data_IF_499237310056
#
_entry.id   IF_499237310056
#
_cell.length_a   1.000
_cell.length_b   1.000
_cell.length_c   1.000
_cell.angle_alpha   90.00
_cell.angle_beta   90.00
_cell.angle_gamma   90.00
#
_symmetry.space_group_name_H-M   'P 1'
#
loop_
_entity.id
_entity.type
_entity.pdbx_description
1 polymer ?
#
# COMPACT_ATOMS: atom_id res chain seq x y z
N UNK A 1 -34.08 17.47 34.48
CA UNK A 1 -35.06 16.64 33.88
C UNK A 1 -33.95 15.67 33.58
N UNK A 2 -34.05 14.22 33.69
CA UNK A 2 -33.16 13.42 32.97
C UNK A 2 -32.83 12.58 31.90
N UNK A 3 -32.46 13.22 30.91
CA UNK A 3 -32.29 12.65 29.72
C UNK A 3 -31.81 11.12 29.83
N UNK A 4 -33.04 10.55 29.00
CA UNK A 4 -32.97 8.39 29.28
C UNK A 4 -32.06 8.20 28.36
N UNK A 5 -31.08 7.28 28.99
CA UNK A 5 -29.93 6.82 28.10
C UNK A 5 -29.96 6.12 26.89
N UNK A 6 -29.18 6.51 25.63
CA UNK A 6 -29.40 5.70 24.63
C UNK A 6 -29.16 4.30 24.44
N UNK A 7 -30.41 3.66 24.39
CA UNK A 7 -30.06 2.36 23.92
C UNK A 7 -28.99 1.32 23.18
N UNK A 8 -28.39 0.35 23.70
CA UNK A 8 -27.40 -0.81 23.88
C UNK A 8 -27.87 -0.95 22.58
N UNK A 9 -26.87 -1.01 21.69
CA UNK A 9 -26.91 -1.40 20.13
C UNK A 9 -26.74 -2.89 19.99
N UNK A 10 -28.28 -3.31 19.41
CA UNK A 10 -27.87 -4.76 19.41
C UNK A 10 -26.99 -5.61 17.98
N UNK A 11 -27.27 -6.80 18.29
CA UNK A 11 -26.27 -7.69 17.20
C UNK A 11 -26.90 -7.46 15.76
N UNK A 12 -28.00 -7.13 15.33
CA UNK A 12 -28.92 -6.57 14.05
C UNK A 12 -28.17 -5.24 13.36
N UNK A 13 -28.18 -4.44 14.36
CA UNK A 13 -27.52 -2.83 14.34
C UNK A 13 -26.33 -3.00 14.05
N UNK A 14 -25.46 -3.70 15.08
CA UNK A 14 -24.18 -3.63 14.74
C UNK A 14 -23.81 -4.60 12.97
N UNK A 15 -24.58 -5.59 12.96
CA UNK A 15 -24.48 -6.53 11.47
C UNK A 15 -24.99 -5.42 10.46
N UNK A 16 -25.85 -4.52 10.73
CA UNK A 16 -26.45 -3.22 9.46
C UNK A 16 -25.02 -2.51 9.33
N UNK A 17 -24.50 -1.96 10.47
CA UNK A 17 -23.63 -1.40 10.28
C UNK A 17 -22.39 -1.64 9.83
N UNK A 18 -22.27 -3.25 10.06
CA UNK A 18 -20.74 -3.34 9.42
C UNK A 18 -21.00 -3.79 7.64
N UNK A 19 -22.13 -3.79 7.57
CA UNK A 19 -22.43 -4.37 5.84
C UNK A 19 -22.78 -2.60 5.27
N UNK A 20 -23.20 -1.49 6.06
CA UNK A 20 -22.80 -0.32 5.04
C UNK A 20 -21.29 0.06 5.57
N UNK A 21 -20.45 -0.32 6.55
CA UNK A 21 -19.20 0.08 6.36
C UNK A 21 -18.35 -0.38 5.09
N UNK A 22 -18.41 -1.73 4.90
CA UNK A 22 -18.62 -2.56 4.09
C UNK A 22 -18.66 -1.87 2.64
N UNK A 23 -19.90 -1.64 2.30
CA UNK A 23 -20.45 -0.59 1.01
C UNK A 23 -19.39 0.32 0.72
N UNK A 24 -19.17 1.14 1.89
CA UNK A 24 -18.42 2.37 1.61
C UNK A 24 -17.34 2.20 1.41
N UNK A 25 -16.25 1.48 2.51
CA UNK A 25 -15.00 0.97 1.96
C UNK A 25 -14.66 0.56 0.74
N UNK A 26 -15.16 -0.01 0.35
CA UNK A 26 -14.82 -0.38 -1.20
C UNK A 26 -14.67 0.54 -2.12
N UNK A 27 -15.91 1.75 -2.39
CA UNK A 27 -15.34 2.80 -3.17
C UNK A 27 -14.68 3.81 -2.63
N UNK A 28 -14.36 3.61 -1.29
CA UNK A 28 -13.35 4.85 -0.82
C UNK A 28 -11.78 4.25 -1.11
N UNK A 29 -11.99 2.81 -0.80
CA UNK A 29 -10.89 2.62 -1.24
C UNK A 29 -9.59 2.81 -2.68
N UNK A 30 -10.80 2.39 -3.42
CA UNK A 30 -10.95 2.94 -5.05
C UNK A 30 -10.52 4.11 -5.00
N UNK A 31 -11.79 5.18 -4.70
CA UNK A 31 -11.42 7.00 -4.58
C UNK A 31 -10.04 7.13 -4.48
N UNK A 32 -9.05 6.72 -3.27
CA UNK A 32 -8.27 6.81 -2.82
C UNK A 32 -6.68 6.15 -3.54
N UNK A 33 -7.05 5.15 -4.24
CA UNK A 33 -6.45 4.77 -5.85
C UNK A 33 -6.15 5.28 -6.48
N UNK A 34 -7.43 5.80 -7.24
CA UNK A 34 -7.65 6.62 -8.24
C UNK A 34 -7.22 7.99 -7.48
N UNK A 35 -7.14 8.77 -6.92
CA UNK A 35 -6.47 10.05 -6.38
C UNK A 35 -4.68 9.63 -5.95
N UNK A 36 -4.63 8.35 -5.65
CA UNK A 36 -2.72 8.47 -6.03
C UNK A 36 -2.94 8.70 -7.27
N UNK A 37 -2.77 7.70 -7.92
CA UNK A 37 -2.81 7.52 -9.29
C UNK A 37 -3.01 8.86 -10.25
N UNK A 38 -4.73 9.26 -10.37
CA UNK A 38 -4.36 10.07 -11.29
C UNK A 38 -4.13 11.64 -10.73
N UNK A 39 -3.93 12.03 -9.57
CA UNK A 39 -3.89 13.34 -8.86
C UNK A 39 -2.64 13.15 -8.90
N UNK A 40 -2.15 12.09 -8.05
CA UNK A 40 -0.79 12.11 -7.42
C UNK A 40 0.31 11.66 -8.17
N UNK A 41 0.10 10.80 -9.26
CA UNK A 41 1.47 10.48 -10.08
C UNK A 41 1.02 11.06 -11.63
N UNK A 42 -0.15 10.97 -12.49
CA UNK A 42 -0.17 11.37 -13.89
C UNK A 42 -0.32 13.22 -14.23
N UNK A 43 -0.71 13.32 -12.99
CA UNK A 43 -1.20 15.17 -12.73
C UNK A 43 0.20 15.67 -12.77
N UNK A 44 1.24 14.69 -11.90
CA UNK A 44 2.30 15.72 -11.46
C UNK A 44 3.08 15.15 -12.33
N UNK A 45 3.17 14.36 -13.16
CA UNK A 45 3.97 14.16 -13.75
C UNK A 45 3.69 14.79 -15.30
N UNK A 46 2.60 15.31 -15.55
CA UNK A 46 2.21 15.74 -16.77
C UNK A 46 2.76 17.50 -16.17
N UNK A 47 2.43 17.86 -15.34
CA UNK A 47 2.87 19.19 -15.25
C UNK A 47 4.17 19.39 -14.91
N UNK A 48 4.90 18.10 -14.79
CA UNK A 48 6.56 18.27 -14.91
C UNK A 48 7.03 17.77 -16.14
N UNK A 49 5.96 17.85 -17.27
CA UNK A 49 6.73 17.51 -18.66
C UNK A 49 6.45 16.13 -19.08
N UNK A 50 5.97 15.54 -18.46
CA UNK A 50 5.95 13.82 -18.55
C UNK A 50 5.12 13.57 -19.47
N UNK A 51 4.95 12.56 -20.20
CA UNK A 51 3.79 12.56 -21.07
C UNK A 51 3.23 10.96 -20.39
N UNK A 52 1.86 11.75 -20.25
CA UNK A 52 1.46 10.07 -19.48
C UNK A 52 0.36 9.22 -20.33
N UNK A 53 0.82 8.15 -20.56
CA UNK A 53 0.45 6.81 -21.59
C UNK A 53 -1.26 5.94 -21.33
N UNK A 54 -1.05 5.97 -19.67
CA UNK A 54 -1.89 4.97 -19.51
C UNK A 54 -2.29 4.99 -17.89
N UNK A 55 -3.43 4.63 -17.37
CA UNK A 55 -3.76 5.11 -16.14
C UNK A 55 -4.44 3.71 -15.95
N UNK A 56 -3.58 2.60 -15.31
CA UNK A 56 -4.70 1.21 -14.72
C UNK A 56 -5.20 1.40 -13.36
N UNK A 57 -6.15 0.77 -13.04
CA UNK A 57 -7.00 0.91 -11.78
C UNK A 57 -7.67 -0.85 -11.50
N UNK A 58 -6.91 -1.78 -10.35
CA UNK A 58 -8.08 -2.40 -10.17
C UNK A 58 -8.93 -2.05 -9.24
N UNK A 59 -9.97 -3.43 -9.13
CA UNK A 59 -11.50 -2.80 -8.30
C UNK A 59 -10.95 -3.47 -6.48
N UNK A 60 -9.96 -4.06 -6.22
CA UNK A 60 -9.44 -4.65 -5.23
C UNK A 60 -8.04 -4.57 -5.01
N UNK A 61 -7.30 -4.75 -6.02
CA UNK A 61 -5.51 -4.56 -5.91
C UNK A 61 -5.17 -2.90 -5.99
N UNK A 62 -3.80 -2.66 -6.42
CA UNK A 62 -3.15 -1.60 -6.48
C UNK A 62 -4.03 -0.70 -7.74
N UNK A 63 -3.14 0.37 -8.14
CA UNK A 63 -3.20 1.25 -9.59
C UNK A 63 -2.04 1.28 -10.43
N UNK A 64 -1.76 1.43 -11.45
CA UNK A 64 -0.52 2.20 -12.03
C UNK A 64 -0.95 3.01 -13.09
N UNK A 65 0.12 4.46 -13.15
CA UNK A 65 0.45 4.68 -13.91
C UNK A 65 2.00 4.79 -14.88
N UNK A 66 1.44 4.49 -16.49
CA UNK A 66 2.75 5.12 -17.22
C UNK A 66 2.93 6.17 -17.85
N UNK A 67 4.32 6.77 -17.03
CA UNK A 67 4.38 8.10 -18.28
C UNK A 67 6.11 7.90 -18.19
N UNK A 68 6.25 8.97 -19.23
CA UNK A 68 7.79 9.33 -19.76
C UNK A 68 8.28 10.51 -19.70
N UNK A 69 9.18 10.88 -19.37
CA UNK A 69 9.75 12.18 -19.60
C UNK A 69 10.99 12.44 -20.46
N UNK A 70 11.05 13.25 -21.53
CA UNK A 70 11.61 13.49 -22.09
C UNK A 70 13.23 13.62 -22.14
N UNK A 71 14.04 13.59 -22.44
CA UNK A 71 15.64 13.30 -22.92
C UNK A 71 16.22 14.46 -22.04
N UNK A 72 17.01 14.88 -20.64
CA UNK A 72 17.33 15.82 -19.72
C UNK A 72 16.66 16.07 -18.69
N UNK A 73 15.48 15.73 -18.56
CA UNK A 73 14.86 15.69 -17.34
C UNK A 73 15.30 15.40 -16.20
N UNK A 74 15.44 16.27 -15.11
CA UNK A 74 16.06 16.25 -14.00
C UNK A 74 16.03 14.88 -13.08
N UNK A 75 16.49 14.26 -12.11
CA UNK A 75 16.36 13.72 -11.04
C UNK A 75 14.87 13.76 -10.10
N UNK A 76 15.16 15.12 -9.98
CA UNK A 76 14.32 15.63 -9.04
C UNK A 76 12.39 16.18 -9.91
N UNK A 77 12.65 16.30 -10.75
CA UNK A 77 11.10 15.67 -11.44
C UNK A 77 10.67 14.77 -11.19
N UNK A 78 11.48 13.94 -12.05
CA UNK A 78 11.42 12.17 -11.32
C UNK A 78 10.94 11.61 -10.36
N UNK A 79 11.82 12.35 -9.19
CA UNK A 79 11.24 12.27 -8.00
C UNK A 79 10.19 12.53 -7.04
N UNK A 80 9.61 13.53 -8.09
CA UNK A 80 8.65 14.63 -7.73
C UNK A 80 7.17 13.81 -8.09
N UNK A 81 7.14 12.88 -9.42
CA UNK A 81 6.12 12.46 -9.58
C UNK A 81 6.37 11.31 -9.50
N UNK A 82 6.92 10.41 -8.59
CA UNK A 82 7.11 9.14 -7.82
C UNK A 82 6.54 9.45 -6.80
N UNK A 83 7.25 10.85 -6.00
CA UNK A 83 6.03 10.80 -4.54
C UNK A 83 5.07 11.67 -4.36
N UNK A 84 4.67 12.00 -6.22
CA UNK A 84 3.58 12.79 -5.71
C UNK A 84 1.81 11.46 -5.72
N UNK A 85 1.95 10.37 -5.99
CA UNK A 85 0.74 9.39 -5.52
C UNK A 85 0.55 9.75 -3.81
N UNK A 86 2.16 9.42 -2.89
CA UNK A 86 1.87 9.83 -1.76
C UNK A 86 1.23 10.92 -1.12
N UNK A 87 2.06 12.37 -1.32
CA UNK A 87 1.46 13.88 -1.03
C UNK A 87 0.33 13.54 -1.35
N UNK A 88 -0.06 13.37 -2.61
CA UNK A 88 -1.88 13.92 -2.47
C UNK A 88 -2.35 12.38 -1.54
N UNK A 89 -2.17 11.26 -1.66
CA UNK A 89 -2.96 10.74 -0.40
C UNK A 89 -3.27 11.29 0.87
N UNK A 90 -1.63 11.76 1.45
CA UNK A 90 -1.39 12.34 2.88
C UNK A 90 -2.13 13.53 2.58
N UNK A 91 -2.09 14.29 1.51
CA UNK A 91 -3.04 16.01 1.66
C UNK A 91 -4.70 15.93 1.79
N UNK A 92 -5.18 15.05 0.60
CA UNK A 92 -6.13 14.49 0.41
C UNK A 92 -7.04 14.14 1.67
N UNK A 93 -6.07 12.93 2.48
CA UNK A 93 -6.61 12.38 3.86
C UNK A 93 -6.92 13.42 5.00
N UNK A 94 -5.75 13.60 4.98
CA UNK A 94 -5.59 14.99 6.33
C UNK A 94 -6.66 16.15 6.03
N UNK A 95 -6.71 16.76 4.92
CA UNK A 95 -7.72 17.81 4.53
C UNK A 95 -9.18 17.27 4.69
N UNK A 96 -9.62 16.22 4.20
CA UNK A 96 -11.11 15.39 4.50
C UNK A 96 -11.13 15.41 6.18
N UNK A 97 -10.14 14.68 6.90
CA UNK A 97 -10.35 14.25 8.69
C UNK A 97 -10.76 16.31 8.90
N UNK A 98 -9.69 17.36 8.79
CA UNK A 98 -10.04 18.74 9.20
C UNK A 98 -11.21 19.02 8.57
N UNK A 99 -11.70 19.10 8.09
CA UNK A 99 -13.33 19.31 6.82
C UNK A 99 -14.05 19.16 7.36
N UNK A 100 -13.78 17.19 7.85
CA UNK A 100 -14.98 16.49 8.56
C UNK A 100 -15.77 17.40 9.80
N UNK A 101 -15.74 18.02 9.95
CA UNK A 101 -16.79 18.20 11.30
C UNK A 101 -18.11 19.17 10.86
N UNK A 102 -17.43 19.64 9.51
CA UNK A 102 -18.73 20.36 8.98
C UNK A 102 -19.89 19.81 7.57
N UNK A 103 -19.28 18.07 7.73
CA UNK A 103 -20.10 16.97 7.20
C UNK A 103 -21.38 16.24 8.31
N UNK A 104 -21.21 16.29 9.41
CA UNK A 104 -21.78 15.68 10.35
C UNK A 104 -23.37 15.39 10.48
N UNK A 105 -23.92 16.56 9.46
CA UNK A 105 -24.91 16.32 9.09
C UNK A 105 -25.63 15.47 8.43
N UNK A 106 -24.70 14.54 7.58
CA UNK A 106 -25.11 13.62 6.62
C UNK A 106 -24.11 12.40 7.36
N UNK A 107 -24.45 11.08 8.31
CA UNK A 107 -23.61 10.46 8.67
C UNK A 107 -22.99 9.21 7.70
N UNK A 108 -23.79 9.10 7.00
CA UNK A 108 -23.48 7.99 6.10
C UNK A 108 -22.39 8.81 5.07
N UNK A 109 -22.32 10.48 4.58
CA UNK A 109 -21.30 10.78 3.94
C UNK A 109 -20.24 11.31 4.65
N UNK A 110 -20.17 11.62 5.90
CA UNK A 110 -19.19 11.72 7.27
C UNK A 110 -18.51 10.23 7.04
N UNK A 111 -18.46 9.16 7.02
CA UNK A 111 -18.54 7.71 7.28
C UNK A 111 -17.73 7.28 6.05
N UNK A 112 -18.35 8.08 4.84
CA UNK A 112 -17.44 7.23 3.50
C UNK A 112 -16.35 8.22 3.15
N UNK A 113 -16.51 9.88 4.20
CA UNK A 113 -15.39 10.66 3.96
C UNK A 113 -14.29 9.99 4.78
N UNK A 114 -14.51 9.77 6.00
CA UNK A 114 -13.44 9.22 7.28
C UNK A 114 -12.92 7.78 6.81
N UNK A 115 -13.38 6.77 5.86
CA UNK A 115 -13.37 5.97 5.39
C UNK A 115 -11.89 6.20 3.80
N UNK A 116 -12.34 7.33 3.71
CA UNK A 116 -11.70 7.79 2.39
C UNK A 116 -10.37 8.09 2.72
N UNK A 117 -10.52 9.08 3.99
CA UNK A 117 -9.39 9.59 4.66
C UNK A 117 -8.45 8.95 5.65
N UNK A 118 -9.36 7.57 5.97
CA UNK A 118 -8.22 6.78 7.08
C UNK A 118 -7.42 5.77 5.58
N UNK A 119 -7.90 5.14 4.41
CA UNK A 119 -7.07 4.78 3.23
C UNK A 119 -6.68 5.12 2.75
N UNK A 120 -6.78 6.71 2.52
CA UNK A 120 -5.49 7.50 2.05
C UNK A 120 -4.18 7.45 2.80
N UNK A 121 -4.76 8.04 3.81
CA UNK A 121 -3.58 8.32 4.54
C UNK A 121 -2.90 7.04 5.30
N UNK A 122 -3.51 6.24 5.69
CA UNK A 122 -3.04 4.36 6.47
C UNK A 122 -2.21 4.14 5.15
N UNK A 123 -2.99 3.99 3.99
CA UNK A 123 -2.32 3.72 3.02
C UNK A 123 -1.17 3.85 2.14
N UNK A 124 -1.09 5.56 2.34
CA UNK A 124 0.26 6.06 1.71
C UNK A 124 1.36 6.00 3.05
N UNK A 125 1.20 6.23 4.37
CA UNK A 125 1.79 5.30 5.11
C UNK A 125 2.74 4.63 5.42
N UNK A 126 1.60 3.22 4.85
CA UNK A 126 1.82 2.37 4.62
C UNK A 126 2.98 1.64 3.50
N UNK A 127 2.73 2.24 2.41
CA UNK A 127 3.00 1.91 1.08
C UNK A 127 4.66 3.12 1.12
N UNK A 128 4.52 4.44 2.02
CA UNK A 128 5.88 4.59 2.12
C UNK A 128 6.87 3.95 2.88
N UNK A 129 6.57 3.17 4.22
CA UNK A 129 7.24 2.70 4.87
C UNK A 129 7.88 1.79 4.01
N UNK A 130 6.60 0.73 3.89
CA UNK A 130 7.04 -0.63 3.20
C UNK A 130 7.89 -0.43 1.65
N UNK A 131 7.54 0.55 0.71
CA UNK A 131 8.64 0.49 -0.27
C UNK A 131 9.54 0.90 0.02
N UNK A 132 10.15 1.61 1.05
CA UNK A 132 11.30 2.69 1.18
C UNK A 132 11.89 1.58 1.98
N UNK A 133 11.58 0.46 2.77
CA UNK A 133 12.39 -0.72 2.98
C UNK A 133 12.66 -1.42 2.62
N UNK A 134 11.71 -1.82 1.88
CA UNK A 134 12.26 -3.40 0.87
C UNK A 134 12.33 -2.56 -1.26
N UNK A 135 12.60 -1.81 -0.96
CA UNK A 135 13.49 -0.56 -2.23
C UNK A 135 12.41 -0.90 -3.59
N UNK A 136 11.09 -0.95 -3.21
CA UNK A 136 10.06 -1.38 -4.49
C UNK A 136 8.99 -0.36 -4.18
N UNK A 137 8.10 0.01 -5.32
CA UNK A 137 7.35 0.88 -5.88
C UNK A 137 7.55 2.06 -5.86
N UNK A 138 6.87 3.01 -5.92
CA UNK A 138 7.31 4.93 -6.06
C UNK A 138 8.19 5.16 -5.24
N UNK A 139 8.02 4.81 -3.99
CA UNK A 139 9.11 5.65 -2.73
C UNK A 139 10.48 5.09 -3.02
N UNK A 140 11.07 3.88 -3.60
CA UNK A 140 12.25 3.72 -3.97
C UNK A 140 13.40 4.54 -4.57
N UNK A 141 12.03 5.48 -5.39
CA UNK A 141 13.21 6.71 -6.11
C UNK A 141 13.96 7.35 -5.08
N UNK A 142 13.21 7.46 -3.47
CA UNK A 142 13.72 8.48 -2.60
C UNK A 142 15.14 7.93 -2.19
N UNK A 143 15.35 6.37 -2.03
CA UNK A 143 16.64 6.10 -1.37
C UNK A 143 16.57 5.93 0.25
N UNK A 144 17.04 5.26 1.23
CA UNK A 144 17.83 5.26 2.31
C UNK A 144 17.11 5.20 3.43
N UNK A 145 17.44 5.20 4.56
CA UNK A 145 16.55 4.71 6.24
C UNK A 145 15.32 5.62 6.52
N UNK A 146 14.67 6.07 5.32
CA UNK A 146 13.79 7.30 5.75
C UNK A 146 12.33 6.41 6.05
N UNK A 147 12.19 5.32 5.89
CA UNK A 147 11.31 4.00 6.31
C UNK A 147 11.10 4.36 7.85
N UNK A 148 11.74 4.51 8.61
CA UNK A 148 12.20 5.10 10.21
C UNK A 148 10.61 5.98 10.16
N UNK A 149 11.20 7.05 9.40
CA UNK A 149 10.50 8.34 9.77
C UNK A 149 8.72 7.66 9.52
N UNK A 150 8.26 6.97 8.29
CA UNK A 150 7.04 6.67 8.62
C UNK A 150 6.83 5.32 9.17
N UNK A 151 7.37 4.36 9.55
CA UNK A 151 6.92 3.60 10.97
C UNK A 151 6.18 4.60 12.10
N UNK A 152 7.10 5.48 12.41
CA UNK A 152 6.47 6.03 13.75
C UNK A 152 5.77 6.91 13.25
N UNK A 153 5.30 7.44 12.06
CA UNK A 153 3.90 8.12 11.80
C UNK A 153 3.27 7.12 11.53
N UNK A 154 2.81 6.13 11.15
CA UNK A 154 1.74 5.06 11.68
C UNK A 154 0.82 5.05 12.74
N UNK A 155 0.96 5.10 13.78
CA UNK A 155 0.38 4.83 15.20
C UNK A 155 -0.09 6.28 15.24
N UNK A 156 0.54 7.29 14.59
CA UNK A 156 -0.44 8.77 15.11
C UNK A 156 -1.39 8.84 13.44
N UNK A 157 -1.04 8.56 12.06
CA UNK A 157 -1.87 8.31 11.23
C UNK A 157 -3.29 7.69 11.83
N UNK A 158 -3.02 6.38 12.29
CA UNK A 158 -3.93 5.30 12.90
C UNK A 158 -4.96 6.14 14.10
N UNK A 159 -4.14 6.79 15.20
CA UNK A 159 -4.91 7.86 16.19
C UNK A 159 -5.93 8.77 15.50
N UNK A 160 -4.91 9.22 14.27
CA UNK A 160 -6.14 10.60 14.04
C UNK A 160 -7.25 10.25 13.18
N UNK A 161 -7.20 8.81 12.44
CA UNK A 161 -8.38 8.08 11.28
C UNK A 161 -9.34 7.76 12.29
N UNK A 162 -8.55 7.04 13.56
CA UNK A 162 -10.02 6.18 14.11
C UNK A 162 -10.11 6.96 15.55
N UNK A 163 -9.80 7.82 15.53
CA UNK A 163 -10.45 8.67 16.76
C UNK A 163 -11.65 9.12 16.07
N UNK A 164 -11.55 10.23 14.98
CA UNK A 164 -12.51 10.85 13.98
C UNK A 164 -13.89 9.93 13.61
N UNK A 165 -13.30 8.26 13.25
CA UNK A 165 -13.87 7.20 12.85
C UNK A 165 -15.04 6.66 14.73
N UNK A 166 -14.28 7.32 15.70
CA UNK A 166 -14.90 6.96 16.73
C UNK A 166 -15.75 7.77 17.58
N UNK A 167 -15.97 9.28 16.65
CA UNK A 167 -16.77 10.10 16.87
C UNK A 167 -17.78 10.03 16.23
N UNK A 168 -17.62 9.69 14.73
CA UNK A 168 -18.82 9.09 14.71
C UNK A 168 -19.68 8.07 14.83
N UNK A 169 -18.94 7.19 15.29
CA UNK A 169 -19.46 6.04 15.30
C UNK A 169 -20.30 5.79 17.11
N UNK A 170 -19.84 6.63 18.00
CA UNK A 170 -20.38 7.17 19.30
C UNK A 170 -21.47 7.46 19.20
N UNK A 171 -22.07 8.64 18.44
CA UNK A 171 -22.74 9.04 17.49
C UNK A 171 -23.75 8.09 17.04
N UNK A 172 -23.61 7.35 16.40
CA UNK A 172 -24.20 6.52 15.74
C UNK A 172 -24.92 4.65 16.42
N UNK A 173 -23.82 4.70 17.50
CA UNK A 173 -23.69 3.27 17.67
C UNK A 173 -23.36 3.64 19.31
N UNK A 174 -23.79 4.71 20.54
CA UNK A 174 -23.63 4.91 21.40
C UNK A 174 -23.02 3.53 22.74
N UNK A 175 -21.64 3.97 23.02
CA UNK A 175 -21.01 2.55 23.36
C UNK A 175 -20.89 2.44 25.44
N UNK A 176 -21.26 3.89 25.63
CA UNK A 176 -20.94 4.40 27.38
C UNK A 176 -19.84 3.43 27.81
N UNK A 177 -18.71 3.76 27.18
CA UNK A 177 -17.60 3.22 27.91
C UNK A 177 -16.60 2.80 26.42
N UNK A 178 -15.06 2.90 26.85
CA UNK A 178 -13.94 2.42 25.96
C UNK A 178 -13.78 1.29 25.66
N UNK A 179 -14.17 0.27 26.50
CA UNK A 179 -14.11 -0.56 26.36
C UNK A 179 -15.56 -1.94 25.27
N UNK A 180 -16.17 -0.84 25.43
CA UNK A 180 -17.21 -1.42 24.59
C UNK A 180 -17.34 -0.42 22.96
N UNK A 181 -16.51 0.80 23.64
CA UNK A 181 -16.59 1.23 21.94
C UNK A 181 -15.45 0.42 21.16
N UNK A 182 -14.29 0.17 21.65
CA UNK A 182 -13.22 -0.91 20.94
C UNK A 182 -14.04 -1.65 20.39
N UNK A 183 -14.70 -2.71 21.43
CA UNK A 183 -15.37 -3.93 20.75
C UNK A 183 -16.90 -3.53 19.57
N UNK A 184 -17.24 -2.37 19.84
CA UNK A 184 -18.05 -2.01 18.54
C UNK A 184 -17.37 -2.10 17.30
N UNK A 185 -16.48 -0.84 17.65
CA UNK A 185 -15.30 -0.69 16.19
C UNK A 185 -14.76 -2.02 15.22
N UNK A 186 -14.17 -3.17 16.58
CA UNK A 186 -13.74 -4.08 16.13
C UNK A 186 -14.85 -5.16 15.47
N UNK A 187 -15.92 -4.98 15.89
CA UNK A 187 -17.43 -6.21 15.23
C UNK A 187 -17.42 -5.49 14.13
N UNK A 188 -17.68 -4.33 14.12
CA UNK A 188 -17.95 -3.33 12.83
C UNK A 188 -16.92 -3.28 11.68
N UNK A 189 -16.05 -2.14 12.30
CA UNK A 189 -14.96 -1.96 11.32
C UNK A 189 -14.10 -3.23 10.76
N UNK A 190 -14.11 -3.54 11.82
CA UNK A 190 -13.02 -4.93 11.65
C UNK A 190 -13.38 -6.53 10.93
N UNK A 191 -14.97 -6.36 10.86
CA UNK A 191 -15.51 -7.31 10.00
C UNK A 191 -15.54 -6.75 8.54
N UNK A 192 -15.78 -5.50 8.35
CA UNK A 192 -15.79 -5.18 7.23
C UNK A 192 -14.54 -5.28 6.44
N UNK A 193 -13.34 -5.00 7.08
CA UNK A 193 -12.20 -5.23 6.91
C UNK A 193 -11.71 -6.24 6.41
N UNK A 194 -11.79 -7.23 7.02
CA UNK A 194 -11.88 -8.48 7.03
C UNK A 194 -12.38 -9.13 5.46
N UNK A 195 -13.26 -8.91 5.39
CA UNK A 195 -14.49 -9.05 4.31
C UNK A 195 -14.15 -8.28 2.95
N UNK A 196 -13.33 -7.24 3.16
CA UNK A 196 -12.76 -6.81 2.16
C UNK A 196 -11.53 -7.34 1.80
N UNK A 197 -10.38 -7.56 2.68
CA UNK A 197 -9.62 -8.60 2.66
C UNK A 197 -9.80 -9.98 2.00
N UNK A 198 -11.01 -10.42 2.13
CA UNK A 198 -11.25 -11.64 1.63
C UNK A 198 -11.87 -11.78 0.24
N UNK A 199 -12.47 -10.29 -0.18
CA UNK A 199 -12.68 -9.99 -1.57
C UNK A 199 -11.45 -9.75 -2.31
N UNK A 200 -10.48 -9.04 -1.90
CA UNK A 200 -8.99 -8.74 -2.11
C UNK A 200 -8.02 -10.34 -2.08
N UNK A 201 -8.34 -10.78 -1.39
CA UNK A 201 -7.45 -12.14 -1.27
C UNK A 201 -8.08 -13.04 -2.77
N UNK A 202 -9.51 -12.89 -2.88
CA UNK A 202 -9.93 -13.63 -4.12
C UNK A 202 -10.02 -13.50 -5.30
N UNK A 203 -9.55 -11.99 -5.35
CA UNK A 203 -9.48 -11.58 -6.29
C UNK A 203 -7.47 -11.81 -7.38
N UNK A 204 -7.21 -12.55 -6.52
CA UNK A 204 -5.58 -12.61 -6.45
C UNK A 204 -5.05 -11.12 -7.33
N UNK A 205 -5.47 -9.99 -7.18
CA UNK A 205 -5.09 -9.17 -7.54
C UNK A 205 -3.45 -8.45 -6.92
N UNK A 206 -2.53 -8.46 -7.85
CA UNK A 206 -1.27 -8.23 -6.87
C UNK A 206 -1.50 -6.43 -6.34
N UNK A 207 -0.77 -6.68 -4.83
CA UNK A 207 -0.47 -4.98 -4.38
C UNK A 207 0.77 -4.70 -3.81
N UNK A 208 1.05 -4.24 -4.57
CA UNK A 208 2.93 -4.11 -4.30
C UNK A 208 3.46 -3.69 -2.84
N UNK A 209 2.41 -3.01 -2.24
CA UNK A 209 2.43 -3.27 -0.56
C UNK A 209 2.23 -4.57 0.24
N UNK A 210 1.79 -5.02 -0.05
CA UNK A 210 1.44 -6.89 0.09
C UNK A 210 2.48 -7.33 -0.50
N UNK A 211 3.21 -7.36 -1.49
CA UNK A 211 3.92 -8.26 -1.82
C UNK A 211 5.15 -7.78 -1.93
N UNK A 212 5.66 -6.53 -0.82
CA UNK A 212 6.73 -5.72 -1.16
C UNK A 212 8.30 -6.75 -0.79
N UNK A 213 8.00 -7.66 0.24
CA UNK A 213 8.81 -7.93 0.75
C UNK A 213 9.80 -9.38 -0.31
N UNK A 214 8.31 -10.25 -0.88
CA UNK A 214 8.59 -11.18 -2.00
C UNK A 214 8.97 -10.36 -3.48
N UNK A 215 8.55 -9.47 -3.72
CA UNK A 215 9.17 -8.36 -4.66
C UNK A 215 10.72 -8.29 -4.33
N UNK A 216 11.12 -7.95 -3.23
CA UNK A 216 12.71 -7.49 -3.17
C UNK A 216 13.22 -8.69 -3.11
N UNK A 217 12.47 -9.66 -2.19
CA UNK A 217 13.42 -10.60 -2.30
C UNK A 217 14.10 -11.57 -4.23
N UNK A 218 12.77 -11.94 -4.66
CA UNK A 218 12.55 -11.94 -5.93
C UNK A 218 13.87 -11.18 -6.76
N UNK A 219 13.99 -9.62 -6.58
CA UNK A 219 14.77 -9.04 -7.10
C UNK A 219 16.10 -9.13 -6.74
N UNK A 220 16.49 -9.00 -5.61
CA UNK A 220 17.68 -9.69 -4.81
C UNK A 220 18.49 -11.19 -5.80
N UNK A 221 17.27 -12.38 -5.48
CA UNK A 221 17.72 -13.73 -6.02
C UNK A 221 18.02 -13.15 -7.34
N UNK A 222 17.60 -12.29 -8.47
CA UNK A 222 17.91 -11.82 -9.60
C UNK A 222 19.33 -11.43 -10.11
N UNK A 223 19.30 -10.28 -8.96
CA UNK A 223 20.78 -9.95 -9.31
C UNK A 223 22.13 -10.73 -8.38
N UNK A 224 21.82 -11.03 -7.20
CA UNK A 224 22.94 -12.40 -7.31
C UNK A 224 23.21 -13.28 -8.24
N UNK A 225 21.90 -13.94 -8.48
CA UNK A 225 22.18 -14.76 -9.91
C UNK A 225 22.76 -14.19 -11.37
N UNK A 226 22.58 -12.60 -11.54
CA UNK A 226 23.13 -12.20 -12.65
C UNK A 226 24.91 -12.13 -11.89
N UNK A 227 25.70 -11.11 -11.09
CA UNK A 227 26.45 -11.25 -10.20
C UNK A 227 27.46 -12.76 -9.95
N UNK A 228 26.41 -13.82 -10.19
CA UNK A 228 27.42 -14.90 -10.09
C UNK A 228 27.65 -15.36 -11.90
N UNK A 229 26.69 -15.34 -12.47
CA UNK A 229 26.86 -15.50 -14.03
C UNK A 229 27.86 -14.83 -14.03
N UNK A 230 27.95 -13.24 -14.34
CA UNK A 230 29.12 -12.53 -14.75
C UNK A 230 30.57 -12.69 -14.22
N UNK A 231 30.68 -13.46 -13.08
CA UNK A 231 31.70 -14.10 -12.38
C UNK A 231 32.36 -15.66 -13.15
N UNK A 232 31.15 -16.34 -12.73
CA UNK A 232 31.79 -17.38 -13.87
C UNK A 232 31.54 -17.26 -15.04
N UNK A 233 30.91 -16.40 -16.14
CA UNK A 233 31.84 -16.18 -17.24
C UNK A 233 32.95 -15.29 -17.25
N UNK A 234 32.90 -14.78 -16.32
CA UNK A 234 35.02 -14.06 -16.60
C UNK A 234 35.91 -15.21 -15.78
N UNK A 235 35.52 -16.23 -15.32
CA UNK A 235 36.77 -17.63 -15.12
C UNK A 235 36.39 -18.32 -16.23
N UNK A 236 35.37 -18.56 -16.66
CA UNK A 236 35.04 -19.44 -17.88
C UNK A 236 35.69 -18.97 -18.91
N UNK A 237 36.17 -17.71 -19.18
CA UNK A 237 36.98 -16.99 -20.44
C UNK A 237 37.93 -16.57 -20.46
N UNK A 238 38.58 -16.73 -18.35
CA UNK A 238 40.19 -16.95 -18.63
C UNK A 238 40.25 -18.45 -18.55
N UNK A 239 39.47 -19.45 -18.10
CA UNK A 239 40.44 -20.87 -17.82
C UNK A 239 40.10 -21.50 -19.82
N UNK A 240 39.08 -21.04 -20.48
CA UNK A 240 38.98 -21.23 -21.69
C UNK A 240 38.95 -20.19 -23.18
N UNK A 241 39.88 -19.10 -23.46
CA UNK A 241 39.85 -18.44 -23.90
C UNK A 241 39.59 -18.70 -25.52
N UNK A 242 39.45 -20.15 -26.06
CA UNK A 242 39.19 -21.18 -27.29
C UNK A 242 37.78 -20.54 -27.54
N UNK A 243 36.91 -20.76 -26.67
CA UNK A 243 35.15 -20.88 -26.50
C UNK A 243 34.54 -19.90 -26.90
N UNK A 244 33.74 -19.55 -27.93
CA UNK A 244 32.97 -18.74 -28.60
C UNK A 244 31.54 -18.47 -27.17
N UNK A 245 31.56 -17.55 -27.10
CA UNK A 245 30.52 -16.79 -26.18
C UNK A 245 29.03 -17.46 -25.74
N UNK A 246 28.91 -18.03 -26.87
CA UNK A 246 27.62 -18.95 -26.76
C UNK A 246 28.20 -20.25 -25.84
N UNK A 247 28.81 -20.87 -25.73
CA UNK A 247 29.37 -22.05 -24.94
C UNK A 247 29.92 -21.76 -23.59
N UNK A 248 30.72 -20.39 -23.44
CA UNK A 248 31.22 -19.75 -22.16
C UNK A 248 29.91 -19.46 -21.36
N UNK A 249 28.91 -19.15 -22.66
CA UNK A 249 27.73 -18.54 -21.29
C UNK A 249 26.97 -19.89 -21.00
N UNK A 250 26.41 -21.11 -21.45
CA UNK A 250 26.50 -21.98 -21.53
C UNK A 250 26.55 -22.97 -20.51
N UNK A 251 28.36 -22.78 -20.29
CA UNK A 251 29.18 -23.58 -19.53
C UNK A 251 28.86 -22.85 -17.81
N UNK A 252 28.76 -21.17 -18.37
CA UNK A 252 29.01 -20.54 -16.81
C UNK A 252 27.53 -20.87 -15.98
N UNK A 253 26.23 -21.18 -17.05
CA UNK A 253 24.86 -20.96 -16.77
C UNK A 253 24.66 -22.59 -15.86
N UNK A 254 25.10 -23.78 -16.76
CA UNK A 254 24.97 -24.99 -16.32
C UNK A 254 26.16 -24.86 -14.78
N UNK A 255 27.20 -23.92 -14.38
CA UNK A 255 27.61 -23.92 -13.24
C UNK A 255 26.84 -23.24 -12.09
N UNK A 256 25.87 -22.90 -12.32
CA UNK A 256 24.50 -22.37 -11.41
C UNK A 256 23.38 -22.69 -11.28
N UNK A 257 23.44 -24.40 -11.53
CA UNK A 257 22.59 -25.15 -11.16
C UNK A 257 22.11 -25.62 -9.93
N UNK A 258 22.97 -24.03 -8.57
CA UNK A 258 22.98 -24.84 -7.60
C UNK A 258 22.41 -23.49 -6.92
N UNK A 259 21.96 -22.53 -7.06
CA UNK A 259 21.60 -20.82 -6.21
C UNK A 259 20.40 -21.43 -5.39
N UNK A 260 20.88 -21.79 -4.04
CA UNK A 260 19.51 -22.30 -3.34
C UNK A 260 19.16 -20.84 -2.87
N UNK A 261 17.30 -20.76 -2.76
CA UNK A 261 16.83 -19.89 -2.76
C UNK A 261 17.30 -19.34 -0.65
N UNK A 262 17.58 -19.96 -0.24
CA UNK A 262 18.42 -19.57 1.43
C UNK A 262 20.09 -19.48 1.44
N UNK A 263 20.66 -18.66 -0.05
CA UNK A 263 22.02 -18.12 -0.10
C UNK A 263 21.71 -16.89 0.08
N UNK A 264 20.44 -16.44 -0.59
CA UNK A 264 19.89 -14.62 -0.47
C UNK A 264 18.92 -14.23 0.28
N UNK A 265 19.63 -13.71 1.34
CA UNK A 265 18.82 -13.58 3.06
C UNK A 265 17.61 -13.00 2.81
N UNK A 266 16.48 -12.88 3.10
CA UNK A 266 15.15 -12.44 3.18
C UNK A 266 15.22 -11.41 4.02
N UNK A 267 15.06 -9.99 3.45
CA UNK A 267 14.98 -8.94 4.58
C UNK A 267 13.78 -9.34 5.34
N UNK A 268 13.96 -8.94 6.75
CA UNK A 268 12.60 -9.01 7.75
C UNK A 268 11.21 -8.24 7.28
N UNK A 269 10.27 -9.20 7.98
CA UNK A 269 8.65 -8.90 7.55
C UNK A 269 8.53 -7.87 8.48
N UNK A 270 8.51 -6.39 7.86
CA UNK A 270 7.88 -5.28 8.43
C UNK A 270 6.48 -5.31 8.35
N UNK A 271 5.58 -6.08 7.75
CA UNK A 271 3.97 -5.48 7.53
C UNK A 271 3.65 -6.10 8.93
N UNK A 272 3.78 -7.14 9.48
CA UNK A 272 3.56 -7.69 11.21
C UNK A 272 3.98 -6.30 12.11
N UNK A 273 4.86 -6.02 11.97
CA UNK A 273 5.02 -4.75 12.75
C UNK A 273 4.31 -3.05 12.31
N UNK A 274 4.28 -2.78 11.33
CA UNK A 274 3.33 -1.52 11.03
C UNK A 274 2.19 -1.95 11.32
N UNK A 275 1.57 -3.21 11.17
CA UNK A 275 0.14 -3.63 11.73
C UNK A 275 0.37 -3.55 12.80
N UNK A 276 0.68 -3.66 14.13
CA UNK A 276 1.31 -3.99 15.59
C UNK A 276 1.04 -2.00 15.90
N UNK A 277 1.81 -1.67 15.18
CA UNK A 277 1.79 0.16 15.35
C UNK A 277 0.18 0.70 14.86
N UNK A 278 -0.35 0.64 13.74
CA UNK A 278 -1.60 1.27 13.60
C UNK A 278 -2.89 0.66 14.33
N UNK A 279 -2.24 -0.99 14.47
CA UNK A 279 -3.40 -1.56 15.87
C UNK A 279 -3.20 -0.55 17.37
N UNK A 280 -2.06 -0.10 17.66
CA UNK A 280 -1.67 0.71 19.10
C UNK A 280 -2.29 2.43 18.56
N UNK A 281 -2.06 2.60 17.36
CA UNK A 281 -2.88 4.25 17.46
C UNK A 281 -3.99 3.89 17.57
N UNK A 282 -4.82 2.57 16.82
CA UNK A 282 -5.97 3.17 16.19
C UNK A 282 -6.44 2.75 17.81
N UNK A 283 -6.40 1.89 18.98
CA UNK A 283 -6.78 1.96 20.31
C UNK A 283 -6.42 3.03 20.84
N UNK A 284 -5.83 3.98 20.68
CA UNK A 284 -5.62 5.24 21.33
C UNK A 284 -6.32 6.27 20.81
N UNK A 285 -6.64 5.86 19.82
CA UNK A 285 -7.69 6.86 19.22
C UNK A 285 -9.04 6.71 19.25
N UNK A 286 -9.85 5.47 19.37
CA UNK A 286 -10.40 5.28 20.58
C UNK A 286 -10.99 4.96 21.93
N UNK A 287 -9.44 4.98 22.58
CA UNK A 287 -9.84 4.72 23.72
C UNK A 287 -9.85 6.40 24.71
N UNK A 288 -9.63 7.36 24.11
CA UNK A 288 -9.68 9.07 24.29
C UNK A 288 -11.22 9.29 24.81
N UNK A 289 -11.36 10.48 25.60
CA UNK A 289 -12.56 10.94 25.61
C UNK A 289 -13.25 11.33 24.19
N UNK A 290 -14.36 10.87 24.18
CA UNK A 290 -14.77 11.49 22.63
C UNK A 290 -16.09 12.09 23.20
N UNK A 291 -16.33 13.38 22.21
CA UNK A 291 -17.82 14.03 23.25
C UNK A 291 -19.10 13.49 22.48
N UNK A 292 -20.35 12.78 23.57
CA UNK A 292 -21.33 12.65 23.22
C UNK A 292 -22.20 13.47 22.66
N UNK A 293 -22.23 12.93 21.30
CA UNK A 293 -23.21 14.57 20.57
C UNK A 293 -24.50 14.14 21.45
N UNK A 294 -25.56 15.13 21.51
CA UNK A 294 -26.35 15.63 22.05
C UNK A 294 -27.49 14.53 21.22
N UNK A 295 -27.65 13.74 21.96
CA UNK A 295 -29.29 12.52 21.27
C UNK A 295 -29.92 13.32 19.90
N UNK A 296 -29.18 13.60 18.93
CA UNK A 296 -30.23 14.03 17.61
C UNK A 296 -31.46 13.00 17.54
N UNK A 297 -32.66 13.24 17.90
CA UNK A 297 -33.66 12.70 17.76
C UNK A 297 -33.73 11.93 16.51
N UNK A 298 -33.90 10.56 16.57
CA UNK A 298 -34.19 9.62 15.00
C UNK A 298 -33.86 9.08 13.94
N UNK A 299 -32.02 9.37 14.02
CA UNK A 299 -31.21 8.58 13.54
C UNK A 299 -31.59 7.00 13.07
N UNK A 300 -32.41 6.33 12.10
CA UNK A 300 -32.52 5.35 12.07
C UNK A 300 -31.69 4.61 10.84
N UNK A 301 -30.58 3.90 10.96
CA UNK A 301 -29.71 3.14 10.58
C UNK A 301 -30.34 2.48 8.99
N UNK A 302 -31.25 1.95 9.49
CA UNK A 302 -31.80 0.39 8.81
C UNK A 302 -32.29 1.13 7.52
N UNK A 303 -32.63 2.52 7.29
CA UNK A 303 -32.80 3.35 5.90
C UNK A 303 -31.42 3.46 4.87
N UNK A 304 -30.87 3.65 5.55
CA UNK A 304 -29.10 4.29 4.92
C UNK A 304 -28.15 2.41 4.63
N UNK A 305 -28.69 2.00 5.65
CA UNK A 305 -28.32 0.57 5.70
C UNK A 305 -28.61 -0.53 4.39
N UNK A 306 -29.93 -0.54 4.38
CA UNK A 306 -30.37 -1.22 3.31
C UNK A 306 -30.34 -0.53 1.95
N UNK A 307 -30.43 0.79 1.44
CA UNK A 307 -29.84 1.66 0.75
C UNK A 307 -28.20 0.71 -0.06
N UNK A 308 -27.36 1.39 1.37
CA UNK A 308 -25.87 0.84 1.15
C UNK A 308 -25.72 -0.59 1.03
N UNK A 309 -26.84 -1.75 1.27
CA UNK A 309 -26.80 -3.16 1.49
C UNK A 309 -27.37 -3.28 -0.65
N UNK A 310 -28.24 -2.53 -1.02
CA UNK A 310 -28.60 -2.80 -2.14
C UNK A 310 -27.00 -2.02 -2.83
N UNK A 311 -26.60 -0.66 -2.94
CA UNK A 311 -25.23 -0.52 -3.46
C UNK A 311 -24.53 -1.55 -3.45
N UNK A 312 -23.61 -2.15 -2.04
CA UNK A 312 -22.64 -3.37 -2.14
C UNK A 312 -23.45 -4.49 -2.57
N UNK A 313 -24.63 -4.69 -2.76
CA UNK A 313 -24.89 -6.09 -3.99
C UNK A 313 -24.86 -5.52 -5.15
N UNK A 314 -25.05 -4.45 -5.67
CA UNK A 314 -25.00 -3.89 -7.21
C UNK A 314 -23.32 -4.01 -7.32
N UNK A 315 -22.99 -3.72 -6.66
CA UNK A 315 -21.29 -3.32 -6.58
C UNK A 315 -21.14 -5.09 -7.20
N UNK A 316 -21.02 -5.75 -5.76
CA UNK A 316 -20.68 -7.07 -5.87
C UNK A 316 -21.64 -7.76 -7.53
N UNK A 317 -22.64 -7.50 -7.64
CA UNK A 317 -22.92 -8.53 -8.76
C UNK A 317 -22.16 -8.22 -10.07
N UNK A 318 -21.62 -6.68 -10.00
CA UNK A 318 -20.91 -6.02 -11.74
C UNK A 318 -19.89 -6.59 -11.36
N UNK A 319 -19.32 -7.20 -9.76
CA UNK A 319 -17.89 -7.84 -10.00
C UNK A 319 -17.98 -9.26 -10.80
N UNK A 320 -19.14 -10.17 -9.96
CA UNK A 320 -18.99 -11.33 -10.56
C UNK A 320 -19.42 -11.13 -11.97
N UNK A 321 -20.13 -10.06 -13.04
CA UNK A 321 -20.45 -10.20 -13.91
C UNK A 321 -18.95 -9.93 -15.08
N UNK A 322 -17.97 -9.01 -14.44
CA UNK A 322 -17.18 -8.48 -14.82
C UNK A 322 -16.06 -9.57 -14.68
N UNK A 323 -15.98 -10.32 -13.57
CA UNK A 323 -15.56 -11.50 -14.06
C UNK A 323 -15.59 -12.31 -14.50
N UNK A 324 -16.93 -13.14 -14.90
CA UNK A 324 -17.06 -13.72 -15.88
C UNK A 324 -16.89 -13.56 -17.05
N UNK A 325 -17.17 -12.10 -17.28
CA UNK A 325 -16.80 -11.69 -18.68
C UNK A 325 -14.97 -11.56 -18.92
N UNK A 326 -14.02 -11.97 -17.63
CA UNK A 326 -12.47 -11.86 -18.10
C UNK A 326 -12.12 -13.50 -18.17
N UNK A 327 -13.19 -14.09 -17.35
CA UNK A 327 -12.76 -16.12 -17.80
C UNK A 327 -13.40 -16.10 -18.79
N UNK A 328 -14.16 -15.69 -19.87
CA UNK A 328 -14.14 -15.80 -21.02
C UNK A 328 -13.53 -16.88 -22.12
N UNK A 329 -13.41 -17.84 -23.07
CA UNK A 329 -12.39 -18.83 -23.26
C UNK A 329 -11.11 -17.89 -23.80
N UNK A 330 -10.05 -17.90 -23.28
CA UNK A 330 -8.74 -17.78 -23.17
C UNK A 330 -8.52 -16.66 -24.88
N UNK A 331 -8.81 -15.42 -25.09
CA UNK A 331 -9.03 -15.15 -26.59
C UNK A 331 -7.54 -15.33 -27.06
N UNK A 332 -7.57 -16.22 -28.46
CA UNK A 332 -6.89 -17.17 -28.69
C UNK A 332 -5.62 -16.68 -29.07
N UNK A 333 -4.06 -16.73 -28.32
CA UNK A 333 -3.23 -16.17 -27.93
C UNK A 333 -2.68 -15.25 -29.42
N UNK A 334 -3.16 -13.94 -28.94
CA UNK A 334 -2.56 -13.00 -30.59
C UNK A 334 -0.64 -12.87 -29.45
N UNK A 335 -0.05 -13.37 -30.52
CA UNK A 335 1.15 -12.99 -29.84
C UNK A 335 1.33 -11.67 -29.68
N UNK A 336 0.91 -11.27 -28.41
CA UNK A 336 1.60 -9.86 -27.99
C UNK A 336 3.15 -10.59 -27.87
N UNK A 337 4.07 -9.74 -28.94
CA UNK A 337 5.51 -9.40 -28.47
C UNK A 337 5.54 -8.59 -26.81
N UNK A 338 4.93 -9.00 -25.79
CA UNK A 338 5.52 -8.73 -24.76
C UNK A 338 6.60 -8.46 -24.60
N UNK A 339 7.03 -6.73 -24.95
CA UNK A 339 7.76 -5.89 -24.67
C UNK A 339 8.30 -6.53 -23.33
N UNK A 340 9.67 -7.58 -23.33
CA UNK A 340 10.11 -7.51 -22.23
C UNK A 340 9.73 -6.37 -20.83
N UNK A 341 9.23 -6.60 -19.55
CA UNK A 341 8.83 -5.21 -18.87
C UNK A 341 10.30 -4.41 -18.93
N UNK A 342 9.73 -3.15 -19.72
CA UNK A 342 11.05 -2.26 -20.09
C UNK A 342 11.57 -2.19 -18.38
N UNK A 343 12.48 -2.74 -17.87
CA UNK A 343 13.69 -2.42 -16.83
C UNK A 343 13.78 -0.62 -16.93
N UNK A 344 13.27 -0.18 -16.95
CA UNK A 344 13.61 1.46 -17.09
C UNK A 344 13.67 1.37 -15.36
N UNK A 345 14.01 0.90 -14.43
CA UNK A 345 14.92 1.27 -13.81
C UNK A 345 15.96 0.88 -13.71
N UNK A 346 17.23 1.56 -14.45
CA UNK A 346 18.40 0.91 -14.74
C UNK A 346 18.89 1.20 -13.23
N UNK A 347 19.37 -0.07 -12.23
CA UNK A 347 20.00 0.22 -10.85
C UNK A 347 20.28 1.60 -11.39
N UNK A 348 19.81 1.78 -9.58
CA UNK A 348 20.38 3.30 -9.46
C UNK A 348 21.95 3.20 -9.03
N UNK A 349 22.90 3.75 -9.76
CA UNK A 349 24.34 3.34 -9.74
C UNK A 349 24.27 3.69 -8.04
N UNK A 350 25.06 2.07 -7.59
CA UNK A 350 24.38 2.28 -5.90
C UNK A 350 25.71 2.82 -5.70
N UNK A 351 25.49 3.99 -5.11
CA UNK A 351 26.19 4.95 -4.06
C UNK A 351 26.95 3.56 -3.63
N UNK A 352 27.60 3.24 -3.84
CA UNK A 352 28.82 2.63 -3.03
C UNK A 352 29.22 3.58 -2.08
N UNK A 353 28.67 3.10 -0.67
CA UNK A 353 29.27 3.81 0.55
C UNK A 353 29.76 2.64 0.75
N UNK A 354 31.60 3.28 0.01
CA UNK A 354 32.36 2.83 0.43
C UNK A 354 33.09 2.94 1.46
N UNK A 355 32.70 1.81 2.52
CA UNK A 355 33.17 1.49 3.93
C UNK A 355 34.87 1.93 3.50
N UNK A 356 35.28 2.80 4.29
CA UNK A 356 37.27 2.54 4.03
C UNK A 356 37.34 1.58 5.66
N UNK A 357 37.63 0.40 4.88
CA UNK A 357 38.52 -0.29 5.71
C UNK A 357 39.85 0.10 5.86
N UNK A 358 39.90 1.00 7.02
CA UNK A 358 41.42 1.61 7.28
C UNK A 358 42.16 0.18 7.72
N UNK A 359 42.31 0.12 6.49
CA UNK A 359 43.89 -0.88 6.82
C UNK A 359 45.00 -0.35 7.36
N UNK A 360 44.88 -0.41 8.62
CA UNK A 360 46.24 0.32 9.66
C UNK A 360 47.16 -1.19 9.48
N UNK A 361 47.79 -0.71 7.98
CA UNK A 361 49.02 -1.55 7.89
C UNK A 361 50.27 -0.37 8.50
N UNK A 362 50.40 -0.31 9.79
CA UNK A 362 51.62 -0.22 10.27
C UNK A 362 53.08 -1.23 10.28
N UNK A 363 54.21 -0.85 9.07
CA UNK A 363 55.29 -1.14 9.12
C UNK A 363 56.09 -0.98 10.57
N UNK A 364 56.42 -2.49 11.32
CA UNK A 364 57.34 -2.26 11.84
C UNK A 364 58.79 -2.42 11.37
N UNK A 365 59.47 -1.06 11.81
CA UNK A 365 60.76 -0.86 11.44
C UNK A 365 61.69 -1.95 12.26
N UNK A 366 63.13 -2.28 11.05
CA UNK A 366 63.73 -2.87 11.77
C UNK A 366 64.80 -2.10 12.43
N UNK A 367 65.75 -1.97 13.41
CA UNK A 367 66.61 -1.43 13.53
C UNK A 367 66.65 -1.35 15.35
N UNK A 368 67.43 -2.03 15.78
CA UNK A 368 69.15 -2.14 16.72
C UNK A 368 69.04 -3.65 17.14
#
# INVERSE_FOLDING_TARGET
MTQAAAPVPNRRTMALHALLLLALLVPATRLAVLVHEALGHALIAAILGARVSSLSISLFGGGSTSYAFGPGTGAAARALAAWGGIAVNLLSGWLILALGRRLDRRPAVSLAAVLFAASSLLGAVAYAALGLYYGVGDPAAGGGAMWSVWLAAAPVAAWVALRRFGELQEALLPSRGVARRIGIATVTLGSAVAAYAGLFALEGAPLVAVDAAAIAHRRAVALTRQERLQAALAEARAARPELDEASLRRLAEDSLDALRPEEVPAPPPLAPLLAGLFALGAVGGLAGPIPVPPASSAWNPARPAAKAAILAAAILALLLLARLESNGPPASPRRSRLAAPSLISQPPRACRFRERSRNGNTPRASGR
#
